data_IF_182583563114
#
_entry.id   IF_182583563114
#
_cell.length_a   1.000
_cell.length_b   1.000
_cell.length_c   1.000
_cell.angle_alpha   90.00
_cell.angle_beta   90.00
_cell.angle_gamma   90.00
#
_symmetry.space_group_name_H-M   'P 1'
#
loop_
_entity.id
_entity.type
_entity.pdbx_description
1 polymer ?
#
# COMPACT_ATOMS: atom_id res chain seq x y z
N UNK A 1 19.77 12.47 18.58
CA UNK A 1 20.61 10.99 19.37
C UNK A 1 21.45 10.42 18.96
N UNK A 2 22.26 10.19 19.56
CA UNK A 2 23.43 9.27 19.01
C UNK A 2 23.37 7.70 19.33
N UNK A 3 23.70 6.67 19.00
CA UNK A 3 23.38 5.68 18.98
C UNK A 3 24.71 4.85 18.66
N UNK A 4 25.68 4.71 20.07
CA UNK A 4 27.28 3.56 19.30
C UNK A 4 26.64 2.26 19.49
N UNK A 5 27.52 1.55 18.84
CA UNK A 5 27.48 -0.02 18.86
C UNK A 5 28.60 -0.54 18.28
N UNK A 6 29.08 -1.18 19.89
CA UNK A 6 30.61 -1.79 19.86
C UNK A 6 30.33 -3.18 19.38
N UNK A 7 31.18 -3.71 18.81
CA UNK A 7 31.57 -5.55 19.00
C UNK A 7 32.35 -5.70 20.36
N UNK A 8 31.75 -6.75 21.12
CA UNK A 8 31.92 -6.80 22.60
C UNK A 8 31.89 -8.45 22.85
N UNK A 9 33.09 -9.18 23.00
CA UNK A 9 33.16 -10.94 23.10
C UNK A 9 31.52 -11.46 22.50
N UNK A 10 31.79 -11.67 20.98
CA UNK A 10 30.34 -11.97 20.33
C UNK A 10 29.29 -11.39 20.20
N UNK A 11 28.98 -9.89 20.37
CA UNK A 11 28.02 -9.23 20.08
C UNK A 11 27.72 -8.37 20.26
N UNK A 12 27.07 -7.35 19.73
CA UNK A 12 27.52 -5.89 19.39
C UNK A 12 26.17 -5.54 20.35
N UNK A 13 26.89 -4.46 21.13
CA UNK A 13 26.35 -3.59 22.57
C UNK A 13 25.96 -2.20 22.48
N UNK A 14 25.05 -2.12 22.12
CA UNK A 14 24.41 -0.47 21.95
C UNK A 14 24.21 0.32 22.96
N UNK A 15 25.30 1.79 22.81
CA UNK A 15 25.87 2.35 24.01
C UNK A 15 25.42 3.78 23.82
N UNK A 16 24.13 4.47 24.40
CA UNK A 16 23.52 5.67 23.79
C UNK A 16 24.47 6.62 24.37
N UNK A 17 24.82 7.61 23.34
CA UNK A 17 26.24 9.14 23.20
C UNK A 17 25.36 10.36 23.83
N UNK A 18 24.63 10.03 25.04
CA UNK A 18 24.12 11.56 25.77
C UNK A 18 25.06 12.95 25.19
N UNK A 19 26.16 12.68 26.52
CA UNK A 19 27.02 14.15 26.32
C UNK A 19 28.29 13.23 26.17
N UNK A 20 29.59 13.91 25.01
CA UNK A 20 30.75 13.30 25.41
C UNK A 20 31.21 12.27 24.00
N UNK A 21 32.52 12.40 23.94
CA UNK A 21 33.15 11.79 22.88
C UNK A 21 32.44 10.31 21.94
N UNK A 22 31.96 9.54 20.85
CA UNK A 22 31.84 9.04 20.27
C UNK A 22 32.53 7.92 20.49
N UNK A 23 32.78 6.53 21.19
CA UNK A 23 34.00 5.82 21.32
C UNK A 23 34.49 5.33 20.00
N UNK A 24 35.93 5.55 20.55
CA UNK A 24 36.58 4.57 18.95
C UNK A 24 36.13 3.38 18.20
N UNK A 25 35.88 2.31 18.99
CA UNK A 25 35.79 1.20 18.69
C UNK A 25 34.40 1.18 18.61
N UNK A 26 33.44 2.13 18.12
CA UNK A 26 31.95 1.76 17.31
C UNK A 26 32.17 1.67 15.65
N UNK A 27 31.72 0.51 15.47
CA UNK A 27 31.51 0.27 14.27
C UNK A 27 30.50 0.49 13.58
N UNK A 28 29.19 1.05 14.12
CA UNK A 28 28.14 1.26 13.76
C UNK A 28 27.53 2.43 14.71
N UNK A 29 27.28 3.22 14.17
CA UNK A 29 26.87 4.98 14.93
C UNK A 29 25.34 5.14 14.13
N UNK A 30 24.55 5.20 14.98
CA UNK A 30 22.74 5.40 14.04
C UNK A 30 22.55 6.96 15.20
N UNK A 31 22.31 8.03 13.86
CA UNK A 31 21.99 9.11 14.38
C UNK A 31 20.40 9.06 14.24
N UNK A 32 19.71 8.95 15.19
CA UNK A 32 18.20 8.95 15.13
C UNK A 32 17.54 10.24 15.50
N UNK A 33 17.04 11.01 14.37
CA UNK A 33 16.79 12.26 14.69
C UNK A 33 17.42 13.53 14.96
N UNK A 34 18.51 13.14 14.72
CA UNK A 34 19.75 14.10 15.17
C UNK A 34 19.15 15.56 15.30
N UNK A 35 20.13 16.47 16.04
CA UNK A 35 19.87 17.57 16.24
C UNK A 35 21.48 18.26 15.47
N UNK A 36 21.72 19.61 15.15
CA UNK A 36 23.11 20.28 14.50
C UNK A 36 24.42 20.10 15.34
N UNK A 37 24.31 19.51 16.78
CA UNK A 37 25.16 19.24 17.74
C UNK A 37 25.97 17.93 17.21
N UNK A 38 24.43 16.97 17.57
CA UNK A 38 24.67 15.31 16.97
C UNK A 38 25.53 15.21 16.14
N UNK A 39 25.03 15.84 14.37
CA UNK A 39 25.65 16.47 13.17
C UNK A 39 27.14 16.29 13.32
N UNK A 40 27.28 17.23 14.34
CA UNK A 40 28.53 18.37 14.08
C UNK A 40 29.44 17.13 14.77
N UNK A 41 29.24 16.37 16.09
CA UNK A 41 30.02 15.47 16.68
C UNK A 41 30.49 14.39 15.80
N UNK A 42 29.54 13.78 15.39
CA UNK A 42 29.57 12.69 14.17
C UNK A 42 30.45 12.60 13.12
N UNK A 43 30.34 14.23 12.72
CA UNK A 43 31.32 14.67 11.21
C UNK A 43 33.04 14.95 12.08
N UNK A 44 33.25 15.50 13.33
CA UNK A 44 34.12 15.63 13.45
C UNK A 44 34.91 13.94 13.77
N UNK A 45 34.01 12.96 14.46
CA UNK A 45 34.43 11.79 14.81
C UNK A 45 34.82 11.49 13.31
N UNK A 46 33.95 10.98 12.61
CA UNK A 46 34.62 10.15 11.14
C UNK A 46 34.96 10.91 10.25
N UNK A 47 35.16 12.37 10.21
CA UNK A 47 35.82 13.17 9.25
C UNK A 47 34.92 12.99 7.84
N UNK A 48 33.75 12.93 8.01
CA UNK A 48 32.67 13.33 6.87
C UNK A 48 31.84 14.78 6.86
N UNK A 49 31.16 14.93 6.24
CA UNK A 49 29.70 15.75 6.01
C UNK A 49 28.68 15.13 6.43
N UNK A 50 27.73 15.14 7.11
CA UNK A 50 26.64 14.53 7.43
C UNK A 50 25.22 15.21 6.70
N UNK A 51 24.42 14.23 5.91
CA UNK A 51 23.57 14.94 5.01
C UNK A 51 22.32 15.57 5.68
N UNK A 52 21.89 16.69 5.74
CA UNK A 52 21.05 17.53 6.28
C UNK A 52 19.78 16.52 5.99
N UNK A 53 18.20 17.12 6.85
CA UNK A 53 17.28 16.00 6.47
C UNK A 53 16.82 16.68 4.80
N UNK A 54 16.94 17.92 4.65
CA UNK A 54 16.19 18.38 2.73
C UNK A 54 17.44 17.37 1.78
N UNK A 55 17.85 17.67 2.24
CA UNK A 55 19.25 17.00 0.95
C UNK A 55 18.97 15.28 0.75
N UNK A 56 18.55 14.65 1.90
CA UNK A 56 18.03 13.54 2.38
C UNK A 56 16.38 13.18 1.22
N UNK A 57 16.03 14.13 1.28
CA UNK A 57 14.67 14.54 0.68
C UNK A 57 14.89 14.53 -0.94
N UNK A 58 15.87 15.17 -1.15
CA UNK A 58 16.19 14.99 -2.59
C UNK A 58 15.78 14.05 -3.71
N UNK A 59 15.37 14.25 -4.96
CA UNK A 59 15.06 13.08 -5.63
C UNK A 59 15.85 12.73 -6.54
N UNK A 60 16.86 13.60 -6.86
CA UNK A 60 18.07 13.08 -8.39
C UNK A 60 18.76 11.90 -7.74
N UNK A 61 19.46 11.25 -8.22
CA UNK A 61 19.93 10.03 -7.97
C UNK A 61 21.67 10.41 -7.39
N UNK A 62 22.33 11.41 -8.15
CA UNK A 62 23.66 11.97 -7.91
C UNK A 62 23.43 12.71 -6.12
N UNK A 63 22.42 13.37 -6.00
CA UNK A 63 22.07 13.39 -4.69
C UNK A 63 22.30 12.57 -3.88
N UNK A 64 21.77 11.39 -3.86
CA UNK A 64 21.63 10.30 -2.60
C UNK A 64 22.41 9.23 -3.15
N UNK A 65 23.58 9.10 -3.84
CA UNK A 65 24.25 7.64 -4.09
C UNK A 65 25.27 8.88 -4.69
N UNK A 66 26.05 8.68 -3.72
CA UNK A 66 27.86 9.28 -4.35
C UNK A 66 29.21 9.00 -3.22
N UNK A 67 29.79 9.36 -3.82
CA UNK A 67 31.19 9.16 -3.27
C UNK A 67 32.37 10.27 -2.77
N UNK A 68 32.62 10.92 -1.60
CA UNK A 68 32.90 11.83 -1.22
C UNK A 68 33.96 11.87 -0.52
N UNK A 69 34.90 11.98 0.08
CA UNK A 69 36.05 12.48 0.79
C UNK A 69 36.56 10.99 1.47
N UNK A 70 36.14 9.83 0.45
CA UNK A 70 36.66 8.65 0.92
C UNK A 70 35.14 7.78 1.41
N UNK A 71 34.50 8.66 1.60
CA UNK A 71 33.17 8.01 2.41
C UNK A 71 32.02 7.47 1.07
N UNK A 72 31.38 6.46 1.04
CA UNK A 72 30.32 6.07 0.40
C UNK A 72 28.98 6.79 1.04
N UNK A 73 27.92 7.36 0.50
CA UNK A 73 26.76 8.45 0.79
C UNK A 73 25.51 7.20 0.07
N UNK A 74 24.74 6.84 0.89
CA UNK A 74 23.38 5.98 -0.09
C UNK A 74 22.08 6.19 0.75
N UNK A 75 21.71 7.03 0.28
CA UNK A 75 20.48 7.45 0.75
C UNK A 75 19.10 6.24 0.10
N UNK A 76 17.85 5.67 0.40
CA UNK A 76 17.24 4.87 0.70
C UNK A 76 16.16 5.59 1.00
N UNK A 77 14.93 5.65 0.64
CA UNK A 77 13.08 5.51 0.96
C UNK A 77 12.65 4.42 0.99
N UNK A 78 12.36 4.41 2.61
CA UNK A 78 11.75 2.77 2.72
C UNK A 78 10.03 3.04 3.55
N UNK A 79 9.95 2.10 3.28
CA UNK A 79 7.94 1.96 3.84
C UNK A 79 8.18 1.75 5.03
N UNK A 80 7.50 2.78 5.62
CA UNK A 80 7.57 2.43 7.27
C UNK A 80 6.12 2.41 7.80
N UNK A 81 5.61 1.84 8.82
CA UNK A 81 4.11 2.08 9.21
C UNK A 81 3.11 1.31 8.80
N UNK A 82 3.24 0.40 7.34
CA UNK A 82 3.15 -0.59 6.57
C UNK A 82 1.26 -1.08 7.35
N UNK A 83 1.59 -1.83 8.43
CA UNK A 83 0.44 -2.34 9.39
C UNK A 83 -0.27 -0.89 10.54
N UNK A 84 0.22 0.29 9.94
CA UNK A 84 -0.53 1.30 10.56
C UNK A 84 -1.84 2.29 9.70
N UNK A 85 -2.54 3.16 10.40
CA UNK A 85 -3.49 3.78 9.49
C UNK A 85 -2.83 5.11 8.70
N UNK A 86 -1.54 5.18 8.67
CA UNK A 86 -0.91 6.12 8.46
C UNK A 86 0.51 5.91 7.90
N UNK A 87 0.36 5.01 6.66
CA UNK A 87 2.06 4.85 6.47
C UNK A 87 2.85 5.97 5.96
N UNK A 88 4.28 5.93 6.26
CA UNK A 88 5.14 6.94 6.18
C UNK A 88 6.25 6.39 4.85
N UNK A 89 7.40 6.95 4.03
CA UNK A 89 7.94 7.14 3.36
C UNK A 89 9.45 7.91 4.23
N UNK A 90 10.11 7.08 4.66
CA UNK A 90 11.26 7.51 5.35
C UNK A 90 12.23 7.43 4.18
N UNK A 91 13.47 8.46 4.39
CA UNK A 91 14.48 8.55 3.85
C UNK A 91 15.76 8.15 5.17
N UNK A 92 16.47 7.11 4.69
CA UNK A 92 17.89 6.66 5.94
C UNK A 92 18.62 6.95 4.80
N UNK A 93 19.95 7.31 5.15
CA UNK A 93 20.94 7.29 4.60
C UNK A 93 22.03 6.83 5.52
N UNK A 94 22.64 5.47 4.41
CA UNK A 94 23.93 4.85 4.74
C UNK A 94 25.38 5.49 4.37
N UNK A 95 25.95 5.73 5.69
CA UNK A 95 27.19 6.51 4.86
C UNK A 95 28.08 5.23 6.01
N UNK A 96 29.11 4.67 4.61
CA UNK A 96 30.45 4.18 5.02
C UNK A 96 32.26 4.14 4.87
N UNK A 97 32.43 4.66 5.82
CA UNK A 97 33.93 4.95 6.03
C UNK A 97 34.21 4.42 6.83
N UNK A 98 36.28 4.31 6.33
CA UNK A 98 36.94 3.28 7.03
C UNK A 98 36.47 1.68 7.68
N UNK A 99 35.51 1.41 7.29
CA UNK A 99 34.73 0.06 8.09
C UNK A 99 33.71 0.38 8.85
N UNK A 100 33.79 1.56 8.81
CA UNK A 100 32.40 1.65 9.95
C UNK A 100 30.97 2.46 9.05
N UNK A 101 30.08 1.78 9.66
CA UNK A 101 29.04 2.29 9.22
C UNK A 101 28.15 3.30 10.47
N UNK A 102 27.73 4.42 9.59
CA UNK A 102 26.91 5.68 9.91
C UNK A 102 25.26 5.86 9.47
N UNK A 103 24.58 5.73 10.01
CA UNK A 103 23.33 5.80 9.52
C UNK A 103 22.29 6.90 10.47
N UNK A 104 21.63 7.41 9.03
CA UNK A 104 20.89 9.30 9.85
C UNK A 104 19.50 8.94 9.41
N UNK A 105 18.55 9.27 10.26
CA UNK A 105 17.25 8.76 10.18
C UNK A 105 16.14 9.29 10.84
N UNK A 106 15.13 9.72 10.48
CA UNK A 106 14.51 10.51 11.21
C UNK A 106 12.90 10.11 11.33
N UNK A 107 13.10 9.05 11.92
CA UNK A 107 12.34 8.08 12.30
C UNK A 107 11.90 6.39 12.50
N UNK A 108 11.44 5.86 12.86
CA UNK A 108 12.21 3.84 13.45
C UNK A 108 11.50 2.81 12.50
N UNK A 109 12.25 2.93 11.34
CA UNK A 109 12.28 1.51 10.73
C UNK A 109 12.53 0.30 11.25
N UNK A 110 11.29 -0.85 11.28
CA UNK A 110 11.74 -1.58 12.55
C UNK A 110 12.53 -2.78 12.06
N UNK A 111 13.43 -2.13 10.69
CA UNK A 111 14.77 -3.30 10.49
C UNK A 111 15.57 -2.83 11.36
N UNK A 112 15.53 -2.00 11.91
CA UNK A 112 16.74 -1.13 12.44
C UNK A 112 16.78 -2.14 13.93
N UNK A 113 16.19 -1.50 15.05
CA UNK A 113 15.58 -2.56 16.21
C UNK A 113 15.83 -4.20 16.28
N UNK A 114 15.12 -4.49 15.01
CA UNK A 114 15.39 -6.24 14.69
C UNK A 114 16.88 -6.44 14.55
N UNK A 115 18.07 -6.13 13.54
CA UNK A 115 18.79 -6.27 13.16
C UNK A 115 19.72 -5.85 14.57
N UNK A 116 19.56 -4.64 15.44
CA UNK A 116 20.05 -4.32 16.63
C UNK A 116 20.25 -5.92 17.60
N UNK A 117 18.84 -6.23 17.84
CA UNK A 117 18.56 -7.11 18.62
C UNK A 117 19.34 -8.52 18.04
N UNK A 118 19.34 -8.86 17.20
CA UNK A 118 20.11 -9.87 16.31
C UNK A 118 21.17 -9.73 16.89
N UNK A 119 22.13 -9.06 16.19
CA UNK A 119 23.61 -8.92 16.41
C UNK A 119 24.17 -8.38 17.85
N UNK A 120 23.06 -7.78 18.75
CA UNK A 120 23.40 -8.09 20.47
C UNK A 120 23.42 -9.16 20.72
N UNK A 121 22.72 -10.30 19.95
CA UNK A 121 22.43 -11.52 20.96
C UNK A 121 23.66 -12.48 20.14
N UNK A 122 24.51 -12.17 19.01
CA UNK A 122 25.04 -12.96 18.35
C UNK A 122 25.70 -12.52 17.27
N UNK A 123 27.33 -11.98 17.11
CA UNK A 123 27.95 -11.28 16.16
C UNK A 123 29.10 -11.97 15.91
N UNK A 124 29.69 -11.95 14.79
CA UNK A 124 31.25 -12.54 14.78
C UNK A 124 32.12 -11.29 15.28
N UNK A 125 33.06 -11.79 16.16
CA UNK A 125 34.04 -10.53 16.67
C UNK A 125 34.94 -9.85 15.83
N UNK A 126 34.48 -10.15 14.20
CA UNK A 126 35.57 -9.56 12.98
C UNK A 126 34.33 -8.63 12.30
N UNK A 127 33.28 -8.44 12.57
CA UNK A 127 32.09 -7.96 12.22
C UNK A 127 32.73 -6.26 11.81
N UNK A 128 32.25 -5.59 10.43
CA UNK A 128 32.46 -4.40 9.83
C UNK A 128 31.59 -3.69 10.05
N UNK A 129 31.75 -2.60 9.69
CA UNK A 129 30.13 -1.36 9.62
C UNK A 129 29.71 -1.93 7.92
N UNK A 130 30.50 -2.74 7.39
CA UNK A 130 30.01 -3.10 5.73
C UNK A 130 28.77 -4.48 5.99
N UNK A 131 29.50 -5.18 7.13
CA UNK A 131 28.29 -6.23 7.31
C UNK A 131 27.25 -6.49 7.75
N UNK A 132 27.27 -5.25 8.93
CA UNK A 132 26.09 -4.75 9.54
C UNK A 132 25.23 -3.90 8.59
N UNK A 133 25.59 -2.88 7.25
CA UNK A 133 25.00 -2.74 6.29
C UNK A 133 24.10 -3.59 5.53
N UNK A 134 24.83 -4.53 5.09
CA UNK A 134 24.62 -6.07 4.76
C UNK A 134 23.21 -6.17 5.23
N UNK A 135 23.29 -6.40 6.94
CA UNK A 135 22.32 -7.32 7.54
C UNK A 135 21.11 -6.16 7.57
N UNK A 136 21.37 -4.41 7.92
CA UNK A 136 20.37 -4.24 7.74
C UNK A 136 20.03 -3.68 6.36
N UNK A 137 20.24 -3.66 5.08
CA UNK A 137 19.49 -4.17 3.53
C UNK A 137 18.43 -5.16 3.28
N UNK A 138 18.97 -6.52 4.55
CA UNK A 138 18.40 -7.67 4.02
C UNK A 138 17.26 -7.66 5.10
N UNK A 139 17.02 -7.03 6.03
CA UNK A 139 15.75 -6.78 6.65
C UNK A 139 14.88 -5.96 6.86
N UNK A 140 15.31 -5.09 5.57
CA UNK A 140 14.68 -4.63 5.20
C UNK A 140 13.98 -4.38 4.11
N UNK A 141 14.52 -5.06 2.98
CA UNK A 141 14.45 -6.21 1.83
C UNK A 141 12.81 -7.23 2.52
N UNK A 142 13.20 -7.71 3.49
CA UNK A 142 12.46 -8.95 4.32
C UNK A 142 11.12 -7.95 4.81
N UNK A 143 11.32 -7.04 5.37
CA UNK A 143 10.30 -6.61 5.77
C UNK A 143 9.29 -6.31 4.76
N UNK A 144 9.58 -6.10 3.70
CA UNK A 144 9.33 -5.04 2.32
C UNK A 144 8.44 -6.40 1.59
N UNK A 145 9.10 -7.98 1.93
CA UNK A 145 8.38 -9.02 1.34
C UNK A 145 7.53 -9.14 1.96
N UNK A 146 7.23 -8.86 3.65
CA UNK A 146 5.73 -9.27 4.52
C UNK A 146 4.95 -8.33 4.48
N UNK A 147 5.40 -7.32 4.11
CA UNK A 147 4.30 -6.41 3.45
C UNK A 147 3.65 -6.58 2.24
N UNK A 148 4.28 -6.93 1.31
CA UNK A 148 3.75 -7.47 0.08
C UNK A 148 2.61 -8.47 0.13
N UNK A 149 2.89 -9.79 1.08
CA UNK A 149 2.46 -10.84 1.15
C UNK A 149 1.00 -10.44 1.79
N UNK A 150 1.00 -9.56 2.91
CA UNK A 150 0.05 -9.00 3.45
C UNK A 150 -1.03 -8.37 2.69
N UNK A 151 -0.29 -7.63 1.65
CA UNK A 151 -1.31 -6.87 0.77
C UNK A 151 -1.91 -7.90 0.23
N UNK A 152 -1.25 -8.68 -0.46
CA UNK A 152 -1.39 -10.12 -1.52
C UNK A 152 -2.32 -10.39 -1.20
N UNK A 153 -2.65 -11.08 0.80
CA UNK A 153 -3.90 -11.61 1.64
C UNK A 153 -5.02 -10.58 1.36
N UNK A 154 -4.42 -9.67 2.00
CA UNK A 154 -6.42 -8.71 1.66
C UNK A 154 -6.91 -8.24 0.08
N UNK A 155 -5.72 -8.48 -1.01
CA UNK A 155 -5.94 -8.01 -2.13
C UNK A 155 -6.88 -9.16 -2.54
N UNK A 156 -6.93 -10.80 -2.16
CA UNK A 156 -7.63 -12.13 -2.24
C UNK A 156 -9.02 -11.56 -1.43
N UNK A 157 -8.57 -11.33 -0.13
CA UNK A 157 -9.98 -11.41 0.39
C UNK A 157 -10.79 -9.96 -0.11
N UNK A 158 -10.28 -9.14 -1.01
CA UNK A 158 -11.22 -8.03 -1.70
C UNK A 158 -11.60 -8.77 -3.04
N UNK A 159 -10.96 -9.61 -3.73
CA UNK A 159 -11.20 -10.20 -4.95
C UNK A 159 -12.70 -11.28 -4.46
N UNK A 160 -12.77 -12.02 -3.49
CA UNK A 160 -13.80 -12.83 -2.52
C UNK A 160 -14.95 -12.10 -2.48
N UNK A 161 -14.81 -11.19 -1.67
CA UNK A 161 -15.67 -10.41 -1.59
C UNK A 161 -16.88 -9.53 -2.71
N UNK A 162 -16.10 -9.32 -3.68
CA UNK A 162 -16.53 -8.68 -5.04
C UNK A 162 -17.40 -9.51 -5.91
N UNK A 163 -16.76 -10.70 -5.92
CA UNK A 163 -17.53 -12.06 -6.67
C UNK A 163 -18.07 -13.49 -6.07
N UNK A 164 -18.34 -13.09 -4.32
CA UNK A 164 -18.98 -13.87 -3.78
C UNK A 164 -20.92 -13.04 -3.35
N UNK A 165 -21.42 -14.37 -4.42
CA UNK A 165 -22.87 -14.11 -4.60
C UNK A 165 -23.15 -14.34 -3.16
N UNK A 166 -22.90 -14.85 -2.40
CA UNK A 166 -23.72 -15.72 -1.04
C UNK A 166 -23.76 -14.95 -0.04
N UNK A 167 -24.99 -14.25 -0.13
CA UNK A 167 -25.71 -13.47 0.80
C UNK A 167 -25.13 -11.95 1.83
N UNK A 168 -25.06 -11.21 1.43
CA UNK A 168 -24.97 -10.25 2.89
C UNK A 168 -26.22 -9.25 2.70
N UNK A 169 -27.41 -9.27 3.51
CA UNK A 169 -28.09 -8.20 3.69
C UNK A 169 -27.77 -7.41 3.83
N UNK A 170 -26.33 -7.02 3.84
CA UNK A 170 -26.07 -5.84 3.22
C UNK A 170 -26.73 -4.97 2.58
N UNK A 171 -27.04 -3.45 2.23
CA UNK A 171 -27.12 -2.53 1.35
C UNK A 171 -25.79 -2.49 0.12
N UNK A 172 -26.14 -2.88 -0.59
CA UNK A 172 -25.04 -3.21 -1.84
C UNK A 172 -24.11 -1.91 -2.01
N UNK A 173 -24.98 -0.81 -1.92
CA UNK A 173 -23.96 0.72 -2.27
C UNK A 173 -23.21 0.45 -0.92
N UNK A 174 -23.21 0.70 0.44
CA UNK A 174 -21.98 0.05 1.41
C UNK A 174 -21.47 -0.65 1.29
N UNK A 175 -21.39 -1.84 0.65
CA UNK A 175 -20.58 -2.79 0.53
C UNK A 175 -19.57 -2.49 -0.54
N UNK A 176 -20.22 -1.76 -1.33
CA UNK A 176 -19.57 -1.45 -2.68
C UNK A 176 -18.59 -0.11 -2.29
N UNK A 177 -18.85 0.57 -1.82
CA UNK A 177 -18.01 1.83 -0.92
C UNK A 177 -16.98 1.33 -0.05
N UNK A 178 -17.45 0.68 0.68
CA UNK A 178 -16.49 -0.15 1.58
C UNK A 178 -15.32 -1.23 0.41
N UNK A 179 -15.57 -1.57 -0.51
CA UNK A 179 -14.19 -1.79 -1.17
C UNK A 179 -13.84 -1.73 -1.76
N UNK A 180 -14.22 -0.11 -2.46
CA UNK A 180 -13.61 0.95 -3.68
C UNK A 180 -12.38 1.52 -2.40
N UNK A 181 -12.93 2.10 -1.36
CA UNK A 181 -12.02 2.48 0.01
C UNK A 181 -10.98 1.45 0.03
N UNK A 182 -10.84 -0.09 0.06
CA UNK A 182 -9.81 -0.94 0.58
C UNK A 182 -9.17 -1.24 -0.15
N UNK A 183 -9.47 -1.01 -1.73
CA UNK A 183 -8.92 -0.97 -2.80
C UNK A 183 -7.70 0.21 -2.88
N UNK A 184 -8.22 1.40 -2.72
CA UNK A 184 -7.88 2.92 -2.46
C UNK A 184 -6.29 2.65 -1.95
N UNK A 185 -7.30 2.09 -0.36
CA UNK A 185 -5.87 1.78 0.77
C UNK A 185 -4.94 1.11 0.26
N UNK A 186 -4.82 -0.12 -0.36
CA UNK A 186 -4.12 -1.14 -0.80
C UNK A 186 -3.23 -0.89 -1.87
N UNK A 187 -3.81 0.36 -3.16
CA UNK A 187 -2.83 0.55 -3.96
C UNK A 187 -1.84 1.70 -3.65
N UNK A 188 -2.40 3.09 -2.86
CA UNK A 188 -1.44 3.54 -1.89
C UNK A 188 -0.48 3.00 -1.09
N UNK A 189 -0.34 1.62 -0.75
CA UNK A 189 0.48 1.04 0.14
C UNK A 189 1.65 0.09 -1.12
N UNK A 190 0.65 0.09 -2.10
CA UNK A 190 1.58 -0.91 -3.35
C UNK A 190 2.25 0.06 -4.14
N UNK A 191 1.94 1.57 -3.98
CA UNK A 191 3.08 2.19 -4.60
C UNK A 191 4.21 2.79 -3.86
N UNK A 192 3.86 3.08 -2.69
CA UNK A 192 4.39 3.04 -1.57
C UNK A 192 5.90 1.90 -1.40
N UNK A 193 5.16 0.82 -1.46
CA UNK A 193 6.21 -0.28 -1.47
C UNK A 193 7.12 -0.38 -3.03
N UNK A 194 6.55 -0.38 -4.26
CA UNK A 194 7.03 0.06 -5.37
C UNK A 194 8.11 1.32 -5.10
N UNK A 195 8.12 2.39 -4.44
CA UNK A 195 8.70 3.39 -4.21
C UNK A 195 10.19 3.09 -3.64
N UNK A 196 9.61 2.21 -2.27
CA UNK A 196 11.02 2.06 -1.61
C UNK A 196 12.01 0.40 -2.21
N UNK A 197 11.13 -0.30 -3.12
CA UNK A 197 11.72 -1.25 -3.59
C UNK A 197 12.49 -0.90 -4.90
N UNK A 198 12.39 0.41 -5.64
CA UNK A 198 12.99 0.93 -6.63
C UNK A 198 14.14 1.77 -6.13
N UNK A 199 14.09 2.30 -4.90
CA UNK A 199 15.20 2.97 -4.46
C UNK A 199 16.04 2.16 -3.52
N UNK A 200 15.56 1.27 -3.30
CA UNK A 200 16.95 -0.35 -2.84
C UNK A 200 17.33 -0.94 -3.79
N UNK A 201 16.72 -0.92 -4.73
CA UNK A 201 17.41 -1.66 -5.99
C UNK A 201 18.43 -0.58 -6.63
N UNK A 202 18.35 0.45 -6.60
CA UNK A 202 19.59 1.71 -6.86
C UNK A 202 20.47 1.59 -5.80
N UNK A 203 20.65 1.36 -4.54
CA UNK A 203 21.21 1.22 -3.71
C UNK A 203 21.83 0.31 -3.52
N UNK A 204 21.62 -0.61 -3.99
CA UNK A 204 22.29 -1.88 -4.35
C UNK A 204 22.81 -2.70 -4.86
N UNK A 205 22.47 -1.97 -6.58
CA UNK A 205 23.21 -1.58 -7.50
C UNK A 205 24.28 -0.52 -7.30
N UNK A 206 24.03 0.09 -6.86
CA UNK A 206 25.69 1.19 -6.53
C UNK A 206 26.15 0.31 -5.32
N UNK A 207 26.08 0.08 -4.35
CA UNK A 207 26.95 -0.60 -3.57
C UNK A 207 27.56 -2.09 -4.03
N UNK A 208 27.00 -3.04 -5.33
CA UNK A 208 27.65 -3.82 -6.09
C UNK A 208 28.52 -3.29 -7.04
N UNK A 209 28.38 -2.15 -7.24
CA UNK A 209 29.04 -1.38 -8.29
C UNK A 209 30.53 -1.35 -8.66
N UNK A 210 30.78 -1.12 -7.45
CA UNK A 210 32.00 -1.05 -6.90
C UNK A 210 33.43 -2.02 -6.20
N UNK A 211 33.65 -2.88 -7.56
CA UNK A 211 34.79 -3.77 -7.39
C UNK A 211 35.60 -4.03 -7.39
N UNK A 212 36.32 -2.73 -7.63
CA UNK A 212 37.79 -1.99 -7.34
C UNK A 212 39.15 -1.98 -6.12
N UNK A 213 37.38 -1.67 -5.20
CA UNK A 213 38.16 -0.82 -4.08
C UNK A 213 37.69 -1.24 -2.66
N UNK A 214 36.49 -2.00 -2.93
CA UNK A 214 35.48 -2.60 -2.07
C UNK A 214 36.46 -3.79 -0.95
N UNK A 215 36.38 -3.07 0.30
CA UNK A 215 36.78 -4.04 1.60
C UNK A 215 35.29 -4.86 1.74
N UNK A 216 34.39 -5.43 0.88
CA UNK A 216 33.64 -5.84 1.15
C UNK A 216 33.67 -7.03 0.92
N UNK A 217 33.60 -8.59 1.83
CA UNK A 217 34.36 -9.90 1.59
C UNK A 217 33.73 -10.56 0.89
N UNK A 218 34.37 -11.73 0.44
CA UNK A 218 33.60 -12.57 -1.02
C UNK A 218 31.83 -13.15 -0.65
N UNK A 219 31.83 -13.08 0.69
CA UNK A 219 30.28 -13.83 1.45
C UNK A 219 29.32 -12.51 0.89
N UNK A 220 29.78 -11.29 1.45
CA UNK A 220 28.94 -10.07 1.31
C UNK A 220 28.63 -9.60 0.12
N UNK A 221 29.79 -10.28 -1.06
CA UNK A 221 29.11 -9.77 -2.13
C UNK A 221 28.38 -11.06 -2.91
N UNK A 222 28.39 -12.21 -2.31
CA UNK A 222 27.43 -12.86 -2.88
C UNK A 222 25.89 -13.15 -2.11
N UNK A 223 25.83 -11.95 -0.77
CA UNK A 223 24.27 -11.48 -0.14
C UNK A 223 24.37 -10.48 -0.67
N UNK A 224 24.89 -9.40 -1.60
CA UNK A 224 24.45 -8.45 -2.36
C UNK A 224 23.90 -8.45 -3.47
N UNK A 225 24.43 -9.66 -4.31
CA UNK A 225 23.66 -10.25 -5.55
C UNK A 225 22.53 -11.17 -5.22
N UNK A 226 22.25 -11.24 -4.13
CA UNK A 226 20.90 -12.05 -3.73
C UNK A 226 19.87 -11.59 -3.47
N UNK A 227 20.35 -10.29 -2.86
CA UNK A 227 19.34 -8.88 -1.98
C UNK A 227 18.91 -8.43 -3.56
N UNK A 228 19.85 -8.13 -4.56
CA UNK A 228 19.80 -7.65 -5.99
C UNK A 228 18.36 -8.14 -6.57
N UNK A 229 18.72 -9.62 -6.64
CA UNK A 229 17.40 -10.65 -7.42
C UNK A 229 16.14 -10.74 -6.66
N UNK A 230 16.09 -11.06 -5.32
CA UNK A 230 15.14 -10.27 -4.07
C UNK A 230 14.35 -9.67 -4.47
N UNK A 231 14.53 -8.34 -4.60
CA UNK A 231 14.40 -6.46 -4.67
C UNK A 231 13.63 -7.18 -6.31
N UNK A 232 13.88 -7.28 -7.43
CA UNK A 232 13.66 -7.40 -8.47
C UNK A 232 12.31 -8.41 -8.40
N UNK A 233 12.27 -9.70 -7.43
CA UNK A 233 11.20 -10.51 -7.72
C UNK A 233 10.14 -10.08 -7.01
N UNK A 234 10.33 -8.72 -5.94
CA UNK A 234 9.37 -8.05 -5.07
C UNK A 234 8.78 -7.13 -5.83
N UNK A 235 9.66 -6.28 -6.76
CA UNK A 235 9.50 -5.02 -7.41
C UNK A 235 8.56 -5.91 -8.64
N UNK A 236 8.60 -7.24 -9.33
CA UNK A 236 7.76 -7.95 -10.00
C UNK A 236 6.56 -7.71 -9.63
N UNK A 237 6.12 -8.42 -7.99
CA UNK A 237 4.74 -9.18 -7.50
C UNK A 237 4.30 -7.65 -6.90
N UNK A 238 5.20 -6.62 -6.65
CA UNK A 238 4.26 -5.23 -6.69
C UNK A 238 3.76 -4.87 -7.50
N UNK A 239 4.15 -4.82 -8.78
CA UNK A 239 3.31 -4.77 -10.21
C UNK A 239 2.63 -5.54 -10.22
N UNK A 240 2.48 -6.79 -10.20
CA UNK A 240 1.28 -7.65 -10.35
C UNK A 240 0.31 -7.69 -9.47
N UNK A 241 0.55 -6.87 -8.32
CA UNK A 241 -0.31 -6.79 -7.24
C UNK A 241 -1.01 -5.57 -7.60
N UNK A 242 -0.23 -4.07 -7.95
CA UNK A 242 -0.87 -2.95 -8.69
C UNK A 242 -2.01 -3.58 -9.93
N UNK A 243 -1.66 -4.05 -10.62
CA UNK A 243 -2.63 -4.71 -12.07
C UNK A 243 -3.54 -5.27 -11.57
N UNK A 244 -3.42 -6.11 -10.44
CA UNK A 244 -4.75 -6.88 -9.89
C UNK A 244 -5.81 -6.37 -9.11
N UNK A 245 -5.25 -5.00 -8.33
CA UNK A 245 -6.32 -3.60 -7.82
C UNK A 245 -6.62 -2.83 -8.59
N UNK A 246 -6.14 -2.93 -9.90
CA UNK A 246 -6.83 -2.41 -10.84
C UNK A 246 -7.90 -3.25 -11.52
N UNK A 247 -7.57 -4.53 -11.80
CA UNK A 247 -8.52 -5.04 -12.33
C UNK A 247 -9.59 -5.06 -11.26
N UNK A 248 -9.52 -5.31 -10.37
CA UNK A 248 -10.16 -5.59 -8.81
C UNK A 248 -11.69 -4.16 -9.05
N UNK A 249 -10.93 -3.21 -9.25
CA UNK A 249 -11.73 -1.52 -9.13
C UNK A 249 -12.11 -1.41 -10.19
N UNK A 250 -11.90 -2.18 -11.35
CA UNK A 250 -13.24 -1.98 -12.95
C UNK A 250 -14.14 -2.75 -12.72
N UNK A 251 -13.94 -4.21 -12.38
CA UNK A 251 -14.96 -4.79 -11.48
C UNK A 251 -16.03 -4.41 -10.86
N UNK A 252 -15.27 -3.75 -9.77
CA UNK A 252 -16.32 -3.30 -8.44
C UNK A 252 -17.17 -2.53 -9.55
N UNK A 253 -16.84 -1.72 -10.18
CA UNK A 253 -17.20 -0.02 -11.28
C UNK A 253 -18.35 -1.29 -11.90
N UNK A 254 -18.38 -2.42 -12.53
CA UNK A 254 -18.73 -2.75 -13.41
C UNK A 254 -19.95 -3.69 -12.80
N UNK A 255 -19.51 -4.04 -11.91
CA UNK A 255 -20.88 -4.66 -10.22
C UNK A 255 -21.94 -3.32 -10.08
N UNK A 256 -21.46 -2.15 -9.70
CA UNK A 256 -21.85 -1.19 -9.10
C UNK A 256 -22.92 -0.94 -10.40
N UNK A 257 -22.09 -1.05 -12.11
CA UNK A 257 -23.30 -0.63 -13.27
C UNK A 257 -24.71 -1.64 -13.01
N UNK A 258 -24.15 -3.13 -13.38
CA UNK A 258 -25.03 -3.92 -13.13
C UNK A 258 -26.21 -3.51 -12.21
N UNK A 259 -26.16 -3.39 -10.67
CA UNK A 259 -26.88 -3.36 -9.81
C UNK A 259 -27.71 -1.81 -9.90
N UNK A 260 -27.15 -0.62 -10.47
CA UNK A 260 -28.18 0.35 -10.87
C UNK A 260 -28.79 -0.05 -12.41
N UNK A 261 -28.89 -1.01 -12.98
CA UNK A 261 -29.14 -1.25 -14.14
C UNK A 261 -30.75 -1.92 -13.45
N UNK A 262 -30.21 -2.80 -12.49
CA UNK A 262 -31.69 -3.73 -11.86
C UNK A 262 -32.59 -2.86 -11.58
N UNK A 263 -31.54 -1.79 -10.43
CA UNK A 263 -32.59 -0.91 -9.71
C UNK A 263 -33.70 0.05 -10.63
N UNK A 264 -33.09 -0.13 -11.94
CA UNK A 264 -34.07 0.87 -13.31
C UNK A 264 -34.93 0.06 -13.81
N UNK A 265 -34.20 -1.20 -13.70
CA UNK A 265 -35.31 -2.05 -14.52
C UNK A 265 -36.80 -2.57 -13.53
N UNK A 266 -36.35 -2.41 -12.05
CA UNK A 266 -37.22 -2.58 -11.20
C UNK A 266 -38.51 -1.33 -11.16
N UNK A 267 -38.03 0.11 -11.37
CA UNK A 267 -38.84 1.00 -11.85
C UNK A 267 -39.30 1.31 -12.39
N UNK A 268 -38.56 0.84 -14.01
CA UNK A 268 -39.06 0.56 -15.32
C UNK A 268 -40.63 -0.31 -15.29
N UNK A 269 -40.41 -1.46 -14.84
CA UNK A 269 -41.42 -2.53 -14.80
C UNK A 269 -42.46 -1.58 -13.92
N UNK A 270 -42.36 -1.34 -12.77
CA UNK A 270 -43.32 -1.04 -11.80
C UNK A 270 -44.26 0.24 -12.44
N UNK A 271 -43.65 1.19 -13.00
CA UNK A 271 -44.26 1.92 -14.11
C UNK A 271 -45.38 1.58 -15.13
N UNK A 272 -44.69 0.55 -15.62
CA UNK A 272 -45.23 -0.04 -17.02
C UNK A 272 -46.80 -0.67 -16.51
N UNK A 273 -46.58 -1.31 -15.05
CA UNK A 273 -47.54 -2.09 -15.06
C UNK A 273 -48.75 -1.11 -13.56
N UNK A 274 -48.52 0.04 -13.53
CA UNK A 274 -49.46 1.02 -12.54
C UNK A 274 -50.02 1.89 -13.53
N UNK A 275 -49.09 2.04 -14.50
CA UNK A 275 -49.89 3.66 -15.35
C UNK A 275 -51.35 3.22 -16.25
N UNK A 276 -51.20 1.89 -16.65
CA UNK A 276 -52.45 1.55 -17.90
C UNK A 276 -53.48 1.70 -16.54
N UNK A 277 -54.01 0.89 -15.52
CA UNK A 277 -54.71 0.82 -14.10
C UNK A 277 -54.91 2.13 -13.80
N UNK A 278 -54.01 3.18 -13.53
CA UNK A 278 -53.98 4.68 -13.18
C UNK A 278 -54.95 5.18 -14.47
N UNK A 279 -54.56 5.21 -15.85
CA UNK A 279 -54.56 5.93 -16.81
C UNK A 279 -56.39 5.52 -17.38
N UNK A 280 -56.84 4.40 -16.77
CA UNK A 280 -58.28 3.95 -17.02
C UNK A 280 -59.21 4.49 -15.43
N UNK A 281 -58.63 4.73 -14.57
CA UNK A 281 -59.02 5.03 -13.31
C UNK A 281 -59.20 6.51 -13.79
N UNK A 282 -58.00 7.59 -14.48
CA UNK A 282 -58.31 8.89 -14.73
C UNK A 282 -59.15 9.13 -15.27
N UNK A 283 -59.32 8.52 -16.71
CA UNK A 283 -60.25 8.93 -17.74
C UNK A 283 -62.14 8.11 -17.07
N UNK A 284 -62.24 8.06 -16.27
CA UNK A 284 -63.69 7.59 -15.67
C UNK A 284 -64.07 8.49 -14.34
N UNK A 285 -62.99 9.11 -13.82
CA UNK A 285 -62.64 9.92 -12.84
C UNK A 285 -63.00 11.20 -13.61
N UNK A 286 -62.78 12.01 -14.52
CA UNK A 286 -63.19 13.04 -15.11
C UNK A 286 -64.65 13.15 -14.92
N UNK A 287 -65.04 14.62 -15.01
CA UNK A 287 -66.39 15.21 -14.76
C UNK A 287 -66.78 15.69 -16.19
N UNK A 288 -67.16 14.86 -17.31
CA UNK A 288 -67.65 15.29 -18.76
C UNK A 288 -69.22 14.43 -18.38
N UNK A 289 -70.06 15.86 -18.97
CA UNK A 289 -71.66 15.75 -18.77
C UNK A 289 -71.93 14.23 -19.69
N UNK A 290 -71.13 13.92 -20.95
CA UNK A 290 -71.39 12.60 -21.93
C UNK A 290 -70.57 11.98 -22.02
N UNK A 291 -70.19 10.96 -21.15
CA UNK A 291 -70.02 9.78 -21.09
C UNK A 291 -70.50 8.63 -21.58
N UNK A 292 -70.90 7.94 -22.37
CA UNK A 292 -72.10 6.94 -22.78
C UNK A 292 -71.79 5.65 -22.31
N UNK A 293 -70.52 5.38 -21.21
CA UNK A 293 -70.23 4.27 -20.88
C UNK A 293 -70.89 4.35 -19.09
N UNK A 294 -71.05 5.75 -18.66
CA UNK A 294 -71.48 5.63 -17.53
C UNK A 294 -73.29 5.59 -17.37
N UNK A 295 -74.23 5.35 -18.45
CA UNK A 295 -75.99 4.90 -18.31
C UNK A 295 -75.46 3.63 -18.70
N UNK A 296 -74.41 2.20 -18.31
CA UNK A 296 -74.44 0.66 -18.24
C UNK A 296 -74.32 0.65 -16.65
N UNK A 297 -75.29 -0.24 -16.44
CA UNK A 297 -75.40 -0.91 -14.87
C UNK A 297 -74.02 -1.42 -14.66
N UNK A 298 -73.24 -2.03 -15.73
CA UNK A 298 -72.35 -2.70 -15.31
C UNK A 298 -70.70 -1.83 -15.63
N UNK A 299 -70.69 -0.91 -15.79
CA UNK A 299 -69.77 0.00 -16.02
C UNK A 299 -68.04 0.02 -15.09
N UNK A 300 -68.86 0.04 -13.84
CA UNK A 300 -68.11 -0.11 -12.68
C UNK A 300 -66.85 -1.18 -12.63
N UNK A 301 -67.78 -2.42 -12.22
CA UNK A 301 -67.34 -3.57 -12.22
C UNK A 301 -66.37 -3.83 -13.40
N UNK A 302 -66.94 -3.42 -14.54
CA UNK A 302 -66.16 -3.66 -15.90
C UNK A 302 -64.96 -2.94 -15.95
N UNK A 303 -65.03 -1.50 -15.46
CA UNK A 303 -63.21 -0.99 -15.56
C UNK A 303 -62.84 -1.20 -14.56
N UNK A 304 -63.11 -1.91 -12.63
CA UNK A 304 -62.39 -2.57 -12.42
C UNK A 304 -61.38 -3.85 -12.91
N UNK A 305 -62.26 -4.96 -13.43
CA UNK A 305 -61.43 -5.77 -14.39
C UNK A 305 -60.64 -5.44 -15.50
N UNK A 306 -61.03 -4.20 -16.01
CA UNK A 306 -60.22 -3.51 -17.04
C UNK A 306 -58.71 -3.23 -16.54
N UNK A 307 -58.55 -2.48 -14.88
CA UNK A 307 -57.78 -1.85 -14.67
C UNK A 307 -56.77 -3.18 -13.97
N UNK A 308 -57.29 -4.11 -13.58
CA UNK A 308 -57.15 -5.62 -12.94
C UNK A 308 -56.43 -5.97 -14.68
N UNK A 309 -57.01 -6.57 -15.15
CA UNK A 309 -56.38 -7.06 -16.69
C UNK A 309 -55.00 -6.06 -17.06
N UNK A 310 -55.36 -4.91 -17.13
CA UNK A 310 -54.47 -3.84 -17.76
C UNK A 310 -52.83 -3.64 -16.84
N UNK A 311 -52.80 -3.89 -15.87
CA UNK A 311 -51.95 -4.33 -14.42
C UNK A 311 -50.89 -5.82 -15.06
N UNK A 312 -51.86 -6.94 -14.64
CA UNK A 312 -51.60 -7.91 -14.74
C UNK A 312 -50.79 -8.16 -16.31
N UNK A 313 -51.25 -8.11 -17.04
CA UNK A 313 -50.70 -8.10 -18.68
C UNK A 313 -49.34 -7.39 -18.72
N UNK A 314 -48.53 -6.08 -18.28
CA UNK A 314 -47.24 -5.92 -18.48
C UNK A 314 -46.69 -7.00 -17.52
N UNK A 315 -47.09 -7.51 -15.97
CA UNK A 315 -45.97 -7.90 -15.46
C UNK A 315 -46.01 -9.34 -15.92
N UNK A 316 -47.17 -10.60 -16.40
CA UNK A 316 -46.76 -11.73 -17.41
C UNK A 316 -46.02 -11.57 -18.34
N UNK A 317 -45.96 -10.16 -19.03
CA UNK A 317 -44.97 -10.16 -20.47
C UNK A 317 -43.39 -9.88 -19.82
N UNK A 318 -43.03 -9.19 -18.67
CA UNK A 318 -41.76 -8.73 -18.21
C UNK A 318 -41.30 -10.23 -17.90
N UNK A 319 -42.17 -11.21 -16.83
CA UNK A 319 -41.96 -12.19 -16.43
C UNK A 319 -41.63 -13.11 -17.55
N UNK A 320 -42.39 -13.58 -18.48
CA UNK A 320 -41.93 -14.37 -19.48
C UNK A 320 -40.66 -13.80 -20.45
N UNK A 321 -40.13 -12.48 -20.42
CA UNK A 321 -39.11 -11.48 -20.92
C UNK A 321 -38.22 -12.16 -20.05
N UNK A 322 -38.10 -13.15 -18.67
CA UNK A 322 -36.64 -12.95 -17.42
C UNK A 322 -36.37 -11.46 -17.14
N UNK A 323 -37.24 -10.45 -17.36
CA UNK A 323 -36.74 -8.90 -16.69
C UNK A 323 -37.17 -9.02 -15.17
N UNK A 324 -37.86 -10.27 -14.53
CA UNK A 324 -38.31 -10.07 -13.25
C UNK A 324 -37.47 -11.45 -12.53
#
# INVERSE_FOLDING_TARGET
>A
MIIAYLARQGSLEAVPVADGAIPEAAIWIDLVSPTEEDDARAEVFAGISVPTREEMGEIEQSSRLYVEGGARYMTATILCGADTETPVMLAVTYILTRGRLITVRYGEPRAFPSVATRLGKSCPDTIKGEDVLIELLEAVVDRSADVLEQIGADVERISRRIFDRSGSRENANQRYRAILSHIGRKEGLVSYARESLASLQRLISFLGADTDGSTIAKDGKANIKSMSRDVAGLSDYANFLGDKLQFLLDATIGMVSLEQNNIIKIFAVLSVVLMPPTLIASIYGMNFQHMPELNWTYAYPAALVAMVISGILPYVFFKWRGWL
#
